data_IF_585149459940
#
_entry.id   IF_585149459940
#
_cell.length_a   1.000
_cell.length_b   1.000
_cell.length_c   1.000
_cell.angle_alpha   90.00
_cell.angle_beta   90.00
_cell.angle_gamma   90.00
#
_symmetry.space_group_name_H-M   'P 1'
#
loop_
_entity.id
_entity.type
_entity.pdbx_description
1 polymer ?
#
# COMPACT_ATOMS: atom_id res chain seq x y z
N UNK A 1 19.31 -10.44 -7.76
CA UNK A 1 18.23 -9.23 -7.61
C UNK A 1 17.62 -9.66 -5.80
N UNK A 2 18.13 -8.33 -5.19
CA UNK A 2 18.51 -7.98 -3.67
C UNK A 2 16.15 -7.36 -3.54
N UNK A 3 16.04 -8.11 -2.52
CA UNK A 3 14.56 -8.03 -2.40
C UNK A 3 14.76 -6.75 -1.33
N UNK A 4 13.63 -5.42 -1.57
CA UNK A 4 14.36 -4.41 -0.67
C UNK A 4 12.65 -4.22 -0.25
N UNK A 5 12.85 -4.44 1.28
CA UNK A 5 11.53 -4.32 2.59
C UNK A 5 11.00 -3.14 1.96
N UNK A 6 9.75 -3.33 1.76
CA UNK A 6 8.40 -2.14 1.66
C UNK A 6 7.61 -2.74 2.37
N UNK A 7 6.91 -2.06 3.49
CA UNK A 7 6.06 -1.76 4.49
C UNK A 7 4.62 -2.01 3.69
N UNK A 8 3.37 -2.68 4.18
CA UNK A 8 2.54 -2.69 3.57
C UNK A 8 1.78 -1.68 3.93
N UNK A 9 0.86 -0.98 3.31
CA UNK A 9 0.07 0.60 2.89
C UNK A 9 0.68 1.46 3.31
N UNK A 10 2.38 1.76 2.37
CA UNK A 10 3.19 2.49 2.99
C UNK A 10 3.48 3.19 1.12
N UNK A 11 2.32 4.07 0.56
CA UNK A 11 3.04 4.69 -0.40
C UNK A 11 4.03 5.82 -0.58
N UNK A 12 4.42 6.43 0.35
CA UNK A 12 5.25 7.49 0.65
C UNK A 12 6.88 6.64 1.38
N UNK A 13 6.49 5.63 1.37
CA UNK A 13 7.86 4.64 1.23
C UNK A 13 8.32 3.75 -0.09
N UNK A 14 7.48 4.24 -1.59
CA UNK A 14 7.58 3.61 -2.60
C UNK A 14 7.76 5.04 -3.44
N UNK A 15 9.25 4.61 -4.17
CA UNK A 15 9.78 5.69 -4.97
C UNK A 15 9.13 5.82 -5.99
N UNK A 16 8.60 5.41 -6.25
CA UNK A 16 7.61 5.20 -8.32
C UNK A 16 6.57 6.11 -7.28
N UNK A 17 5.92 6.00 -6.49
CA UNK A 17 4.35 6.29 -6.14
C UNK A 17 4.43 7.94 -5.89
N UNK A 18 5.81 8.13 -5.19
CA UNK A 18 6.33 9.07 -4.86
C UNK A 18 6.38 10.57 -5.75
N UNK A 19 6.99 9.83 -6.93
CA UNK A 19 7.46 10.91 -8.23
C UNK A 19 7.16 10.27 -9.43
N UNK A 20 7.37 9.02 -9.66
CA UNK A 20 7.58 8.40 -11.23
C UNK A 20 6.12 7.97 -11.68
N UNK A 21 5.30 7.82 -10.96
CA UNK A 21 3.75 7.49 -11.29
C UNK A 21 3.10 9.14 -11.36
N UNK A 22 3.13 10.15 -10.80
CA UNK A 22 2.61 11.47 -10.71
C UNK A 22 3.32 11.93 -12.03
N UNK A 23 4.34 12.05 -12.39
CA UNK A 23 5.28 12.75 -13.81
C UNK A 23 4.27 11.55 -14.85
N UNK A 24 4.08 10.51 -14.53
CA UNK A 24 3.12 10.05 -16.25
C UNK A 24 1.87 10.20 -15.87
N UNK A 25 1.05 10.57 -15.17
CA UNK A 25 -0.18 10.72 -14.77
C UNK A 25 -0.45 12.05 -15.41
N UNK A 26 0.46 12.85 -14.58
CA UNK A 26 1.11 14.28 -15.25
C UNK A 26 0.69 14.55 -17.09
N UNK A 27 1.25 13.45 -17.93
CA UNK A 27 1.95 13.87 -18.93
C UNK A 27 0.65 12.88 -19.67
N UNK A 28 -0.54 12.09 -18.99
CA UNK A 28 -1.10 11.89 -19.57
C UNK A 28 -2.60 12.57 -19.91
N UNK A 29 -2.58 13.32 -18.39
CA UNK A 29 -3.73 14.73 -18.62
C UNK A 29 -3.35 15.46 -19.66
N UNK A 30 -1.86 15.61 -20.18
CA UNK A 30 -1.80 16.38 -21.73
C UNK A 30 -1.44 16.00 -23.06
N UNK A 31 -1.69 14.50 -22.83
CA UNK A 31 -1.58 13.81 -24.04
C UNK A 31 -2.99 13.14 -24.74
N UNK A 32 -3.97 12.87 -23.62
CA UNK A 32 -4.94 12.53 -24.51
C UNK A 32 -4.97 10.73 -24.98
N UNK A 33 -4.60 10.16 -24.70
CA UNK A 33 -4.06 9.17 -25.57
C UNK A 33 -5.21 8.16 -25.58
N UNK A 34 -5.32 7.66 -27.06
CA UNK A 34 -6.04 6.86 -27.92
C UNK A 34 -6.27 5.46 -27.13
N UNK A 35 -4.77 4.87 -27.74
CA UNK A 35 -4.46 3.45 -27.75
C UNK A 35 -3.45 3.11 -27.07
N UNK A 36 -3.38 2.16 -26.43
CA UNK A 36 -2.02 1.31 -25.53
C UNK A 36 -0.96 1.93 -26.50
N UNK A 37 -0.51 2.09 -27.56
CA UNK A 37 0.36 2.62 -28.35
C UNK A 37 0.85 4.01 -27.87
N UNK A 38 -0.22 4.67 -27.70
CA UNK A 38 -0.17 6.28 -27.03
C UNK A 38 0.66 6.42 -26.12
N UNK A 39 0.31 5.60 -24.86
CA UNK A 39 0.32 5.45 -23.44
C UNK A 39 1.71 4.86 -23.88
N UNK A 40 2.26 3.97 -24.44
CA UNK A 40 3.59 3.54 -24.27
C UNK A 40 4.64 4.74 -24.78
N UNK A 41 4.20 4.87 -25.94
CA UNK A 41 4.85 5.83 -26.12
C UNK A 41 5.05 6.93 -25.45
N UNK A 42 3.83 7.92 -25.20
CA UNK A 42 3.98 8.85 -23.97
C UNK A 42 4.99 8.03 -22.75
N UNK A 43 4.89 6.99 -22.34
CA UNK A 43 5.54 7.19 -21.10
C UNK A 43 7.38 6.73 -21.55
N UNK A 44 7.80 6.42 -22.36
CA UNK A 44 9.03 6.32 -22.96
C UNK A 44 9.86 7.70 -23.32
N UNK A 45 8.63 8.69 -23.55
CA UNK A 45 9.28 9.97 -23.51
C UNK A 45 9.10 10.24 -22.73
N UNK A 46 8.19 10.86 -21.98
CA UNK A 46 8.67 10.77 -19.74
C UNK A 46 9.77 10.53 -19.79
N UNK A 47 9.97 9.38 -19.77
CA UNK A 47 11.54 8.37 -19.11
C UNK A 47 12.69 9.47 -19.35
N UNK A 48 12.68 9.56 -20.84
CA UNK A 48 13.46 10.26 -21.89
C UNK A 48 13.87 11.59 -21.46
N UNK A 49 12.63 12.99 -21.11
CA UNK A 49 12.51 13.95 -20.41
C UNK A 49 12.95 13.78 -18.84
N UNK A 50 12.68 13.30 -18.21
CA UNK A 50 13.08 13.32 -17.14
C UNK A 50 13.72 14.12 -15.87
N UNK A 51 13.70 14.76 -15.82
CA UNK A 51 14.83 15.68 -15.22
C UNK A 51 15.62 14.96 -14.29
N UNK A 52 16.99 15.19 -13.96
CA UNK A 52 17.83 13.84 -12.70
C UNK A 52 17.56 14.88 -11.23
N UNK A 53 17.30 15.95 -11.49
CA UNK A 53 17.10 16.75 -10.10
C UNK A 53 15.42 16.25 -9.67
N UNK A 54 14.74 16.46 -10.61
CA UNK A 54 13.31 15.64 -10.28
C UNK A 54 13.29 14.42 -9.59
N UNK A 55 14.14 13.50 -9.78
CA UNK A 55 14.40 12.46 -9.50
C UNK A 55 15.18 12.56 -8.38
N UNK A 56 16.43 13.35 -7.98
CA UNK A 56 16.88 13.88 -6.70
C UNK A 56 15.81 14.00 -5.70
N UNK A 57 15.12 15.18 -6.21
CA UNK A 57 13.99 15.60 -4.85
C UNK A 57 13.07 14.40 -4.64
N UNK A 58 12.88 13.34 -5.39
CA UNK A 58 12.01 12.43 -5.11
C UNK A 58 12.71 11.14 -3.92
N UNK A 59 14.01 11.01 -4.34
CA UNK A 59 14.84 10.00 -3.31
C UNK A 59 15.08 11.24 -2.12
N UNK A 60 15.18 12.10 -1.97
CA UNK A 60 15.33 13.47 -0.79
C UNK A 60 13.75 13.39 -0.03
N UNK A 61 12.66 13.16 -1.03
CA UNK A 61 11.30 12.90 -0.28
C UNK A 61 10.73 11.79 0.29
N UNK A 62 11.86 10.34 -0.39
CA UNK A 62 11.69 8.92 0.37
C UNK A 62 12.57 9.21 1.53
N UNK A 63 13.59 9.69 1.78
CA UNK A 63 15.04 9.77 2.41
C UNK A 63 13.98 10.41 4.24
N UNK A 64 13.48 11.63 3.48
CA UNK A 64 12.49 12.49 4.87
C UNK A 64 11.27 12.00 5.54
N UNK A 65 10.18 10.71 4.58
CA UNK A 65 9.56 9.72 5.19
C UNK A 65 10.22 8.70 5.51
N UNK A 66 10.78 8.09 5.65
CA UNK A 66 11.77 7.03 6.06
C UNK A 66 11.71 7.82 7.62
N UNK A 67 12.44 9.01 8.05
CA UNK A 67 12.94 9.53 9.11
C UNK A 67 11.49 9.76 9.78
N UNK A 68 10.53 10.78 9.30
CA UNK A 68 9.54 10.76 10.08
C UNK A 68 8.61 9.46 10.18
N UNK A 69 8.62 8.04 9.59
CA UNK A 69 8.00 6.72 9.92
C UNK A 69 9.29 6.55 11.56
N UNK A 70 10.25 6.74 11.51
CA UNK A 70 11.15 6.78 13.17
C UNK A 70 10.81 7.56 14.19
N UNK A 71 10.32 8.47 13.56
CA UNK A 71 10.07 9.73 14.52
C UNK A 71 8.38 9.31 15.10
N UNK A 72 7.66 8.76 14.33
CA UNK A 72 6.22 8.21 14.66
C UNK A 72 6.04 6.95 15.17
N UNK A 73 7.49 6.07 15.52
CA UNK A 73 7.68 4.66 15.72
C UNK A 73 6.77 4.14 14.96
N UNK A 74 7.16 4.01 13.46
CA UNK A 74 6.69 2.91 12.77
C UNK A 74 5.41 3.53 12.05
N UNK A 75 4.51 4.08 12.51
CA UNK A 75 3.24 4.60 12.01
C UNK A 75 3.32 5.63 10.62
N UNK A 76 2.52 5.44 10.08
CA UNK A 76 1.88 6.47 9.04
C UNK A 76 1.28 7.58 8.74
N UNK A 77 0.64 8.04 9.89
CA UNK A 77 0.60 9.40 10.46
C UNK A 77 1.28 10.56 10.74
N UNK A 78 1.62 10.68 9.64
CA UNK A 78 3.20 11.60 9.57
C UNK A 78 2.87 12.67 8.33
N UNK A 79 2.94 13.79 7.86
CA UNK A 79 3.04 14.63 6.81
C UNK A 79 4.42 14.86 6.08
N UNK A 80 4.20 14.85 5.06
CA UNK A 80 5.48 14.32 4.55
C UNK A 80 6.25 15.76 4.12
N UNK A 81 7.20 16.04 4.85
CA UNK A 81 8.19 17.24 4.87
C UNK A 81 8.33 18.06 3.81
N UNK A 82 8.41 19.03 3.66
CA UNK A 82 8.57 20.03 2.33
C UNK A 82 9.36 21.04 2.62
N UNK A 83 11.25 20.21 1.84
CA UNK A 83 12.30 21.20 2.10
C UNK A 83 12.25 22.30 1.08
N UNK A 84 11.49 22.37 0.88
CA UNK A 84 11.66 23.56 -0.59
C UNK A 84 12.58 23.52 -1.61
N UNK A 85 12.77 22.05 -1.80
CA UNK A 85 13.90 21.64 -2.67
C UNK A 85 13.71 21.94 -4.14
N UNK A 86 13.17 22.69 -5.24
CA UNK A 86 13.10 23.55 -6.10
C UNK A 86 14.11 24.77 -5.58
N UNK A 87 13.60 25.37 -4.65
CA UNK A 87 14.79 26.59 -4.48
C UNK A 87 15.98 26.35 -3.83
N UNK A 88 15.96 25.11 -3.44
CA UNK A 88 17.69 24.58 -3.38
C UNK A 88 18.37 24.66 -4.19
N UNK A 89 17.88 23.65 -4.91
CA UNK A 89 18.23 23.44 -6.41
C UNK A 89 18.75 24.63 -7.02
N UNK A 90 18.05 25.27 -7.20
CA UNK A 90 18.06 26.85 -8.18
C UNK A 90 19.09 27.59 -7.29
N UNK A 91 19.60 27.84 -6.34
CA UNK A 91 20.24 28.40 -5.97
C UNK A 91 21.90 27.15 -5.67
N UNK A 92 21.91 26.06 -6.77
CA UNK A 92 22.93 24.57 -6.61
C UNK A 92 23.29 24.60 -5.33
N UNK A 93 22.25 24.68 -3.76
CA UNK A 93 22.36 24.22 -2.33
C UNK A 93 21.47 23.05 -2.18
N UNK A 94 21.13 22.14 -3.03
CA UNK A 94 20.67 20.77 -3.15
C UNK A 94 21.43 20.08 -2.51
N UNK A 95 21.36 19.25 -1.12
CA UNK A 95 22.39 18.21 -0.98
C UNK A 95 21.49 17.05 -1.56
N UNK A 96 22.30 15.71 -1.73
CA UNK A 96 21.71 14.28 -2.57
C UNK A 96 21.43 13.48 -0.95
N UNK A 97 21.73 13.50 -0.19
CA UNK A 97 21.24 13.35 1.29
C UNK A 97 20.91 14.01 2.13
N UNK A 98 20.09 13.45 3.01
CA UNK A 98 18.82 14.33 4.23
C UNK A 98 19.77 13.96 5.21
N UNK A 99 20.45 14.63 6.25
CA UNK A 99 20.94 14.07 7.04
C UNK A 99 20.36 13.93 8.07
N UNK A 100 19.89 12.64 9.04
CA UNK A 100 19.70 12.08 10.62
C UNK A 100 19.66 12.52 11.60
N UNK A 101 19.16 12.71 12.37
CA UNK A 101 19.60 13.49 13.83
C UNK A 101 20.23 11.92 14.55
N UNK A 102 20.88 11.95 15.65
CA UNK A 102 21.58 10.69 16.04
C UNK A 102 20.39 10.65 17.38
N UNK A 103 19.72 11.34 17.36
CA UNK A 103 18.30 10.64 18.63
C UNK A 103 17.43 9.89 18.11
N UNK A 104 17.06 10.26 16.93
CA UNK A 104 16.40 9.52 16.03
C UNK A 104 16.79 8.17 16.01
N UNK A 105 17.62 8.51 15.26
CA UNK A 105 18.48 7.04 14.70
C UNK A 105 18.46 5.93 16.29
N UNK A 106 18.97 6.76 17.66
CA UNK A 106 18.66 6.06 18.68
C UNK A 106 17.50 5.30 19.50
N UNK A 107 16.24 6.11 19.07
CA UNK A 107 15.18 6.02 19.22
C UNK A 107 14.18 4.50 18.46
N UNK A 108 15.01 5.13 17.17
CA UNK A 108 14.62 3.47 16.30
C UNK A 108 15.22 2.61 16.78
N UNK A 109 16.58 2.11 17.34
CA UNK A 109 17.13 1.36 17.77
C UNK A 109 16.28 0.81 19.43
N UNK A 110 16.06 1.72 19.78
CA UNK A 110 15.42 1.53 21.61
C UNK A 110 14.23 0.43 20.60
N UNK A 111 13.17 0.99 20.18
CA UNK A 111 12.01 0.85 19.63
C UNK A 111 12.46 -0.52 19.19
N UNK A 112 13.40 -1.23 18.28
CA UNK A 112 13.50 -2.50 17.45
C UNK A 112 13.85 -3.27 18.49
N UNK A 113 14.88 -2.75 19.85
CA UNK A 113 15.54 -3.89 21.02
C UNK A 113 14.02 -4.04 21.88
N UNK A 114 12.93 -3.35 21.65
CA UNK A 114 11.56 -3.62 22.75
C UNK A 114 11.21 -4.30 21.84
N UNK A 115 10.67 -4.65 21.01
CA UNK A 115 10.20 -5.31 20.02
C UNK A 115 10.19 -6.66 19.80
N UNK A 116 9.17 -8.00 20.60
CA UNK A 116 9.88 -9.28 20.59
C UNK A 116 8.66 -9.36 19.24
N UNK A 117 9.89 -9.93 17.89
CA UNK A 117 8.86 -10.06 17.12
C UNK A 117 8.54 -11.64 16.85
N UNK A 118 8.92 -12.26 18.04
CA UNK A 118 8.42 -13.88 17.73
C UNK A 118 7.19 -13.75 18.30
N UNK A 119 7.15 -13.49 19.62
CA UNK A 119 5.78 -12.88 20.16
C UNK A 119 4.50 -12.48 19.27
N UNK A 120 4.84 -11.24 18.33
CA UNK A 120 4.26 -10.65 17.83
C UNK A 120 3.28 -11.53 16.18
N UNK A 121 4.26 -12.65 15.91
CA UNK A 121 4.25 -13.41 14.71
C UNK A 121 3.12 -14.35 15.02
N UNK A 122 3.47 -14.69 16.62
CA UNK A 122 2.64 -15.91 17.54
C UNK A 122 1.28 -15.34 17.17
N UNK A 123 1.10 -13.89 17.88
CA UNK A 123 -0.30 -13.11 17.75
C UNK A 123 -0.82 -13.13 17.31
N UNK A 124 -0.27 -12.73 15.74
CA UNK A 124 -0.83 -12.40 14.26
C UNK A 124 -0.85 -13.90 13.97
N UNK A 125 -0.48 -14.97 14.18
CA UNK A 125 -0.71 -16.29 13.88
C UNK A 125 -2.06 -16.66 14.00
N UNK A 126 -2.35 -16.44 15.53
CA UNK A 126 -3.85 -16.75 16.10
C UNK A 126 -4.44 -15.80 15.95
N UNK A 127 -4.28 -14.96 15.50
CA UNK A 127 -5.43 -13.90 15.10
C UNK A 127 -5.98 -14.79 13.29
N UNK A 128 -5.22 -15.02 12.66
CA UNK A 128 -5.51 -15.38 10.98
C UNK A 128 -6.24 -16.60 11.79
N UNK A 129 -5.87 -17.62 12.24
CA UNK A 129 -6.65 -18.55 12.74
C UNK A 129 -7.85 -18.40 13.24
N UNK A 130 -8.38 -17.62 14.10
CA UNK A 130 -9.76 -17.01 14.49
C UNK A 130 -10.06 -16.54 12.91
N UNK A 131 -9.76 -16.01 12.40
CA UNK A 131 -10.30 -15.13 11.22
C UNK A 131 -10.88 -16.13 10.13
N UNK A 132 -9.91 -17.27 10.04
CA UNK A 132 -10.28 -18.27 9.46
C UNK A 132 -11.35 -19.40 9.72
N UNK A 133 -11.21 -19.40 10.70
CA UNK A 133 -12.95 -20.23 11.68
C UNK A 133 -13.74 -19.68 11.45
N UNK A 134 -13.99 -18.23 12.03
CA UNK A 134 -14.97 -17.44 11.88
C UNK A 134 -15.30 -17.37 9.63
N UNK A 135 -14.56 -17.17 9.29
CA UNK A 135 -15.07 -17.34 8.05
C UNK A 135 -15.73 -18.81 7.57
N UNK A 136 -15.24 -20.12 7.86
CA UNK A 136 -15.64 -21.17 7.45
C UNK A 136 -17.04 -21.26 8.52
N UNK A 137 -17.39 -20.64 9.47
CA UNK A 137 -18.50 -20.64 10.59
C UNK A 137 -19.39 -19.59 9.29
N UNK A 138 -18.91 -18.34 8.85
CA UNK A 138 -19.85 -17.97 8.10
C UNK A 138 -20.58 -18.16 6.58
N UNK A 139 -19.48 -19.31 6.38
CA UNK A 139 -19.69 -20.11 5.03
C UNK A 139 -20.52 -21.07 5.12
N UNK A 140 -20.65 -21.81 6.58
CA UNK A 140 -22.01 -22.84 6.43
C UNK A 140 -23.32 -22.50 6.76
N UNK A 141 -23.01 -21.23 7.72
CA UNK A 141 -24.06 -20.26 7.65
C UNK A 141 -24.66 -19.84 6.60
N UNK A 142 -24.25 -19.00 5.73
CA UNK A 142 -25.00 -18.87 4.65
C UNK A 142 -25.29 -20.15 3.64
N UNK A 143 -24.69 -20.97 3.31
CA UNK A 143 -25.64 -22.53 3.08
C UNK A 143 -26.96 -23.09 3.89
N UNK A 144 -26.71 -23.02 5.11
CA UNK A 144 -28.30 -22.92 5.33
C UNK A 144 -29.26 -22.56 5.34
N UNK A 145 -29.01 -20.52 5.19
CA UNK A 145 -29.91 -19.78 4.83
C UNK A 145 -30.46 -20.03 3.50
N UNK A 146 -29.65 -21.02 1.96
CA UNK A 146 -30.03 -20.69 0.58
C UNK A 146 -30.94 -22.29 0.62
N UNK A 147 -30.77 -23.14 1.51
CA UNK A 147 -31.80 -24.42 1.15
C UNK A 147 -33.57 -23.96 1.72
N UNK A 148 -33.80 -22.57 1.25
CA UNK A 148 -34.87 -22.24 1.18
C UNK A 148 -35.64 -21.37 -0.33
N UNK A 149 -35.07 -22.44 -0.92
CA UNK A 149 -36.22 -23.52 -2.49
C UNK A 149 -37.08 -23.34 -1.85
N UNK A 150 -38.32 -23.41 -1.57
CA UNK A 150 -39.63 -24.07 -1.45
C UNK A 150 -39.60 -24.94 -2.93
N UNK A 151 -39.58 -26.15 -2.71
CA UNK A 151 -39.75 -27.21 -3.68
C UNK A 151 -41.62 -27.45 -3.40
N UNK A 152 -41.91 -26.32 -5.06
CA UNK A 152 -43.40 -26.37 -5.35
C UNK A 152 -43.82 -27.61 -5.25
N UNK A 153 -43.56 -28.99 -4.85
CA UNK A 153 -44.19 -30.19 -5.14
C UNK A 153 -44.55 -30.96 -3.30
N UNK A 154 -44.61 -30.21 -2.36
CA UNK A 154 -45.31 -30.70 -1.09
C UNK A 154 -47.00 -30.60 -1.03
N UNK A 155 -47.30 -30.12 -2.74
CA UNK A 155 -48.83 -30.57 -2.80
C UNK A 155 -49.02 -31.93 -3.53
N UNK A 156 -48.01 -32.70 -4.13
CA UNK A 156 -48.16 -33.85 -4.48
C UNK A 156 -48.38 -35.00 -3.60
N UNK A 157 -47.01 -34.65 -2.08
CA UNK A 157 -46.55 -35.77 -1.20
C UNK A 157 -47.72 -35.58 -0.45
N UNK A 158 -48.57 -34.47 0.04
CA UNK A 158 -49.49 -34.81 0.98
C UNK A 158 -50.88 -35.05 0.53
N UNK A 159 -51.09 -35.36 -1.25
CA UNK A 159 -51.99 -35.89 -1.61
C UNK A 159 -52.08 -37.33 -1.23
N UNK A 160 -50.78 -37.58 -1.36
CA UNK A 160 -50.55 -39.46 -1.30
C UNK A 160 -50.86 -39.92 0.22
N UNK A 161 -50.26 -39.01 0.90
CA UNK A 161 -50.80 -39.18 2.61
C UNK A 161 -52.09 -39.05 2.56
N UNK A 162 -52.85 -38.21 1.86
CA UNK A 162 -54.02 -37.71 2.73
C UNK A 162 -55.58 -38.47 1.75
N UNK A 163 -54.90 -39.59 0.97
CA UNK A 163 -56.05 -40.41 0.20
C UNK A 163 -57.10 -39.53 -0.26
N UNK A 164 -56.91 -38.83 -0.83
CA UNK A 164 -57.86 -37.87 -2.33
C UNK A 164 -57.61 -38.57 -3.30
#
# INVERSE_FOLDING_TARGET
MEEVYQPPNSPNLNGLDLGFFRSIQTLQEQNYPRYIGDIVAGTLQAWREVDMMTLNANLLTLQCCMKEVIRVAGNNNYKVPHMKKAKLAAKGMVSDVDGVDSDTINDGFNLLCATDLDENVEELALEIFKAMELYEFSTQMEKLAVDEELDDDIDAHLANILSL
#
